data_IF_257461272560
#
_entry.id   IF_257461272560
#
_cell.length_a   1.000
_cell.length_b   1.000
_cell.length_c   1.000
_cell.angle_alpha   90.00
_cell.angle_beta   90.00
_cell.angle_gamma   90.00
#
_symmetry.space_group_name_H-M   'P 1'
#
loop_
_entity.id
_entity.type
_entity.pdbx_description
1 polymer ?
#
# COMPACT_ATOMS: atom_id res chain seq x y z
N UNK A 1 -4.43 5.52 -15.01
CA UNK A 1 -3.44 6.33 -13.92
C UNK A 1 -3.80 5.88 -12.58
N UNK A 2 -2.71 5.20 -12.16
CA UNK A 2 -2.65 4.53 -10.61
C UNK A 2 -2.66 5.88 -9.48
N UNK A 3 -3.48 5.91 -9.02
CA UNK A 3 -3.50 7.10 -7.84
C UNK A 3 -2.69 6.58 -6.79
N UNK A 4 -1.69 6.28 -6.03
CA UNK A 4 -0.75 5.86 -5.30
C UNK A 4 -1.69 6.16 -3.51
N UNK A 5 -2.39 7.56 -3.27
CA UNK A 5 -3.09 7.48 -2.23
C UNK A 5 -4.07 6.65 -2.55
N UNK A 6 -4.56 6.33 -3.38
CA UNK A 6 -6.09 5.60 -3.61
C UNK A 6 -5.27 4.03 -2.97
N UNK A 7 -4.54 3.84 -3.27
CA UNK A 7 -4.33 2.55 -2.91
C UNK A 7 -3.85 2.11 -1.75
N UNK A 8 -3.19 3.39 -1.28
CA UNK A 8 -2.55 3.36 0.63
C UNK A 8 -3.73 3.10 1.21
N UNK A 9 -4.82 4.00 0.63
CA UNK A 9 -6.01 3.89 1.47
C UNK A 9 -6.94 2.68 1.58
N UNK A 10 -6.61 1.77 0.51
CA UNK A 10 -7.19 0.85 0.13
C UNK A 10 -6.82 -0.54 0.85
N UNK A 11 -5.67 -0.08 1.10
CA UNK A 11 -4.62 -1.58 1.52
C UNK A 11 -5.09 -1.01 3.06
N UNK A 12 -4.39 0.76 3.82
CA UNK A 12 -4.80 0.72 5.49
C UNK A 12 -6.22 0.34 5.55
N UNK A 13 -7.26 0.46 5.05
CA UNK A 13 -8.95 0.00 5.27
C UNK A 13 -8.70 -1.29 5.30
N UNK A 14 -8.05 -2.46 4.30
CA UNK A 14 -8.53 -3.84 4.49
C UNK A 14 -7.65 -4.27 5.64
N UNK A 15 -6.54 -3.69 5.89
CA UNK A 15 -5.70 -3.61 7.23
C UNK A 15 -6.49 -4.04 8.67
N UNK A 16 -7.13 -2.83 8.65
CA UNK A 16 -8.31 -2.34 9.24
C UNK A 16 -9.18 -3.55 9.69
N UNK A 17 -9.51 -3.29 8.52
CA UNK A 17 -11.04 -4.64 8.48
C UNK A 17 -10.57 -5.98 9.09
N UNK A 18 -9.71 -6.32 8.55
CA UNK A 18 -9.26 -7.74 8.96
C UNK A 18 -8.34 -7.79 10.39
N UNK A 19 -8.05 -6.58 11.22
CA UNK A 19 -7.91 -6.61 12.76
C UNK A 19 -9.21 -6.37 13.61
N UNK A 20 -10.39 -6.46 12.72
CA UNK A 20 -11.65 -5.53 13.51
C UNK A 20 -11.02 -4.78 14.21
N UNK A 21 -10.71 -3.90 13.72
CA UNK A 21 -11.16 -2.28 14.33
C UNK A 21 -11.53 -1.48 13.52
N UNK A 22 -12.62 -0.47 14.37
CA UNK A 22 -13.20 0.27 13.83
C UNK A 22 -12.07 1.71 13.53
N UNK A 23 -12.71 2.55 12.62
CA UNK A 23 -11.99 3.77 12.01
C UNK A 23 -11.86 4.46 13.69
N UNK A 24 -12.82 4.83 14.17
CA UNK A 24 -12.20 5.81 15.53
C UNK A 24 -11.60 4.57 16.66
N UNK A 25 -11.72 4.09 16.98
CA UNK A 25 -10.51 2.62 17.47
C UNK A 25 -9.06 3.21 17.29
N UNK A 26 -8.96 3.01 15.51
CA UNK A 26 -7.44 3.15 14.69
C UNK A 26 -6.87 5.15 14.99
N UNK A 27 -8.09 5.69 14.69
CA UNK A 27 -7.68 7.35 14.75
C UNK A 27 -7.34 7.15 16.35
N UNK A 28 -7.51 7.41 17.18
CA UNK A 28 -7.77 7.64 18.82
C UNK A 28 -6.33 7.01 19.03
N UNK A 29 -6.17 5.60 18.40
CA UNK A 29 -4.87 5.12 18.66
C UNK A 29 -3.34 5.57 18.15
N UNK A 30 -3.66 6.06 16.94
CA UNK A 30 -2.53 6.48 16.05
C UNK A 30 -2.66 8.02 16.37
N UNK A 31 -3.64 8.61 17.36
CA UNK A 31 -3.81 10.34 17.49
C UNK A 31 -3.82 10.87 16.24
N UNK A 32 -4.74 10.63 15.27
CA UNK A 32 -5.33 11.18 14.28
C UNK A 32 -6.81 11.49 14.64
N UNK A 33 -7.12 12.65 13.70
CA UNK A 33 -8.09 13.24 13.66
C UNK A 33 -9.19 11.60 12.68
N UNK A 34 -10.25 11.96 13.49
CA UNK A 34 -11.04 10.53 12.93
C UNK A 34 -11.41 11.21 11.09
N UNK A 35 -11.75 12.58 11.06
CA UNK A 35 -12.05 12.71 9.62
C UNK A 35 -11.09 12.98 8.67
N UNK A 36 -9.53 13.06 9.11
CA UNK A 36 -8.52 12.85 8.49
C UNK A 36 -8.26 11.39 7.92
N UNK A 37 -8.20 10.08 8.70
CA UNK A 37 -8.02 9.36 8.93
C UNK A 37 -9.56 8.66 7.75
N UNK A 38 -10.02 8.83 7.76
CA UNK A 38 -11.57 8.77 7.04
C UNK A 38 -11.15 9.07 5.23
N UNK A 39 -11.14 10.47 5.47
CA UNK A 39 -10.00 10.59 4.23
C UNK A 39 -9.06 10.44 3.51
N UNK A 40 -8.30 9.87 3.86
CA UNK A 40 -7.15 8.87 3.68
C UNK A 40 -7.32 7.10 3.33
N UNK A 41 -8.53 7.27 3.93
CA UNK A 41 -8.80 5.68 3.97
C UNK A 41 -9.43 5.91 2.52
N UNK A 42 -10.10 6.83 2.05
CA UNK A 42 -10.88 7.10 1.16
C UNK A 42 -10.51 7.43 -0.58
N UNK A 43 -8.78 7.73 -0.26
CA UNK A 43 -7.95 8.04 -0.72
C UNK A 43 -7.95 9.34 -1.20
N UNK A 44 -8.72 10.49 -0.56
CA UNK A 44 -9.06 11.58 -0.78
C UNK A 44 -8.29 12.76 -0.43
N UNK A 45 -7.10 12.05 0.82
CA UNK A 45 -6.13 12.86 1.59
C UNK A 45 -4.77 11.90 1.52
N UNK A 46 -3.55 12.56 0.98
CA UNK A 46 -2.36 12.07 1.34
C UNK A 46 -1.76 11.79 2.87
N UNK A 47 -1.01 10.93 3.22
CA UNK A 47 -0.76 10.96 4.56
C UNK A 47 0.98 11.03 4.71
N UNK A 48 1.45 11.72 5.29
CA UNK A 48 2.80 12.08 5.49
C UNK A 48 3.37 10.51 6.08
N UNK A 49 4.22 10.50 5.92
CA UNK A 49 5.25 9.38 6.62
C UNK A 49 5.19 9.12 7.86
N UNK A 50 5.12 10.02 8.78
CA UNK A 50 5.03 9.90 10.53
C UNK A 50 3.30 9.56 10.76
N UNK A 51 2.21 9.74 9.80
CA UNK A 51 0.78 9.60 9.67
C UNK A 51 0.69 8.29 9.84
N UNK A 52 1.23 7.77 8.12
CA UNK A 52 1.59 6.03 7.68
C UNK A 52 2.10 5.03 9.05
N UNK A 53 3.16 5.82 9.11
CA UNK A 53 3.89 4.92 10.87
C UNK A 53 3.11 4.87 11.91
N UNK A 54 2.39 6.27 12.41
CA UNK A 54 1.06 6.11 13.24
C UNK A 54 0.43 5.29 12.67
N UNK A 55 -0.62 4.94 12.11
CA UNK A 55 -1.54 3.99 11.63
C UNK A 55 -1.05 2.95 11.24
N UNK A 56 -0.13 2.19 10.95
CA UNK A 56 0.71 0.93 10.79
C UNK A 56 0.84 0.47 12.42
N UNK A 57 1.14 0.86 13.35
CA UNK A 57 1.44 1.33 14.54
C UNK A 57 -0.06 1.15 14.88
N UNK A 58 -0.83 1.59 15.09
CA UNK A 58 -2.37 1.40 15.31
C UNK A 58 -2.77 0.04 15.26
N UNK A 59 -2.81 -0.28 14.01
CA UNK A 59 -3.08 -1.72 12.93
C UNK A 59 -1.76 -2.83 13.74
N UNK A 60 -0.93 -2.65 14.41
CA UNK A 60 0.00 -3.61 14.83
C UNK A 60 0.75 -4.63 13.59
N UNK A 61 0.23 -3.59 12.66
CA UNK A 61 1.02 -4.32 10.94
C UNK A 61 2.44 -3.51 11.03
N UNK A 62 3.73 -4.00 10.83
CA UNK A 62 4.71 -3.47 10.02
C UNK A 62 4.63 -2.37 8.95
N UNK A 63 4.85 -1.48 8.76
CA UNK A 63 5.22 -0.59 7.59
C UNK A 63 5.52 -0.96 6.13
N UNK A 64 6.64 -1.91 6.99
CA UNK A 64 7.08 -2.80 5.21
C UNK A 64 5.72 -3.86 4.69
N UNK A 65 4.74 -4.42 5.45
CA UNK A 65 4.22 -5.21 4.72
C UNK A 65 3.11 -4.27 4.55
N UNK A 66 3.05 -3.24 4.96
CA UNK A 66 1.80 -2.02 4.28
C UNK A 66 2.24 -1.82 3.28
N UNK A 67 3.54 -0.79 3.29
CA UNK A 67 4.16 -1.00 1.74
C UNK A 67 4.26 -1.57 0.70
N UNK A 68 4.84 -3.13 1.28
CA UNK A 68 4.63 -4.22 0.05
C UNK A 68 3.35 -4.55 -0.26
N UNK A 69 2.34 -4.55 0.26
CA UNK A 69 0.78 -5.08 -0.31
C UNK A 69 0.68 -3.54 -1.48
N UNK A 70 0.71 -2.23 -1.07
CA UNK A 70 0.94 -0.51 -1.91
C UNK A 70 1.50 -1.42 -3.18
N UNK A 71 2.65 -1.70 -3.05
CA UNK A 71 3.47 -2.19 -4.23
C UNK A 71 2.86 -3.25 -5.10
N UNK A 72 2.36 -4.19 -4.68
CA UNK A 72 2.19 -5.28 -5.14
C UNK A 72 0.66 -4.93 -6.18
N UNK A 73 -0.23 -4.27 -5.46
CA UNK A 73 -1.42 -3.74 -6.16
C UNK A 73 -1.43 -2.91 -6.94
N UNK A 74 -0.02 -1.82 -7.21
CA UNK A 74 -0.05 -0.92 -8.01
C UNK A 74 0.67 -1.65 -9.39
N UNK A 75 1.51 -2.40 -9.30
CA UNK A 75 2.11 -3.47 -10.11
C UNK A 75 0.80 -4.20 -10.65
N UNK A 76 -0.02 -4.65 -10.13
CA UNK A 76 -0.82 -5.31 -10.89
C UNK A 76 -1.82 -4.67 -12.03
N UNK A 77 -1.76 -3.21 -11.71
CA UNK A 77 -2.91 -2.42 -12.27
C UNK A 77 -1.94 -1.61 -12.96
N UNK A 78 -0.62 -1.53 -12.92
CA UNK A 78 0.14 -0.74 -14.01
C UNK A 78 0.05 -2.22 -14.98
N UNK A 79 0.64 -3.60 -15.00
CA UNK A 79 0.19 -4.30 -16.04
C UNK A 79 -1.08 -4.15 -16.80
N UNK A 80 -1.97 -4.25 -16.05
CA UNK A 80 -3.59 -4.12 -16.89
C UNK A 80 -3.19 -3.30 -17.80
N UNK A 81 -3.00 -1.95 -17.45
CA UNK A 81 -3.51 -0.56 -17.93
C UNK A 81 -2.16 -0.40 -19.56
N UNK A 82 -1.49 -0.50 -19.33
CA UNK A 82 -0.38 -0.48 -20.48
C UNK A 82 0.52 -0.80 -21.18
N UNK A 83 1.35 -2.24 -20.56
CA UNK A 83 2.31 -2.64 -20.99
C UNK A 83 1.78 -3.98 -21.80
N UNK A 84 2.57 -3.38 -22.75
CA UNK A 84 2.72 -4.72 -23.69
C UNK A 84 2.97 -6.20 -23.20
N UNK A 85 1.96 -7.11 -23.33
CA UNK A 85 1.74 -8.34 -22.73
C UNK A 85 3.52 -9.06 -22.35
N UNK A 86 4.48 -8.41 -23.35
CA UNK A 86 5.32 -9.12 -23.22
C UNK A 86 6.60 -8.32 -22.64
N UNK A 87 6.90 -8.87 -21.30
CA UNK A 87 8.26 -8.13 -20.78
C UNK A 87 9.37 -8.98 -21.92
N UNK A 88 9.88 -8.45 -21.95
CA UNK A 88 11.02 -8.32 -23.22
C UNK A 88 11.71 -10.01 -22.67
N UNK A 89 11.98 -10.93 -23.44
CA UNK A 89 12.52 -12.18 -23.27
C UNK A 89 14.22 -12.02 -22.41
N UNK A 90 15.10 -10.96 -22.94
CA UNK A 90 16.09 -10.21 -22.67
C UNK A 90 15.99 -10.29 -21.25
N UNK A 91 15.31 -8.92 -20.72
CA UNK A 91 14.77 -8.54 -19.51
C UNK A 91 14.62 -9.96 -18.51
N UNK A 92 13.87 -10.79 -19.00
CA UNK A 92 14.13 -11.96 -18.30
C UNK A 92 14.93 -12.98 -17.74
N UNK A 93 15.51 -12.63 -18.87
CA UNK A 93 16.86 -13.79 -19.09
C UNK A 93 18.14 -13.24 -18.17
N UNK A 94 17.95 -11.61 -18.07
CA UNK A 94 19.20 -10.82 -17.00
C UNK A 94 18.87 -11.17 -16.23
N UNK A 95 17.35 -10.98 -15.66
CA UNK A 95 17.18 -11.04 -13.84
C UNK A 95 17.68 -12.42 -13.78
N UNK A 96 17.20 -13.18 -14.47
CA UNK A 96 17.00 -14.70 -14.03
C UNK A 96 19.38 -15.53 -14.01
N UNK A 97 19.66 -14.34 -14.65
CA UNK A 97 21.07 -14.52 -14.76
C UNK A 97 21.98 -14.10 -13.68
N UNK A 98 21.59 -12.98 -13.36
CA UNK A 98 21.81 -12.01 -11.57
C UNK A 98 21.33 -13.08 -10.64
N UNK A 99 20.19 -13.54 -10.89
CA UNK A 99 19.94 -14.21 -9.69
C UNK A 99 21.03 -15.70 -9.71
N UNK A 100 21.46 -16.06 -11.10
CA UNK A 100 21.92 -17.49 -10.78
C UNK A 100 23.62 -17.44 -10.43
N UNK A 101 24.09 -15.89 -10.10
CA UNK A 101 25.20 -15.61 -9.98
C UNK A 101 25.58 -15.71 -8.77
N UNK A 102 24.52 -15.08 -7.76
CA UNK A 102 24.60 -15.17 -6.70
C UNK A 102 24.34 -16.51 -5.44
#
# INVERSE_FOLDING_TARGET
MVLVRQEIGDVLRDFRLQKGRTLRQVASKASVALGYLSEVERGQKEASSEILASVAEALDVPISTIMREVGDRISVLEGLQSFPDVVPDDLVASVDAELSLR
#
